data_IF_910795844566
#
_entry.id   IF_910795844566
#
_cell.length_a   1.000
_cell.length_b   1.000
_cell.length_c   1.000
_cell.angle_alpha   90.00
_cell.angle_beta   90.00
_cell.angle_gamma   90.00
#
_symmetry.space_group_name_H-M   'P 1'
#
loop_
_entity.id
_entity.type
_entity.pdbx_description
1 polymer ?
#
# COMPACT_ATOMS: atom_id res chain seq x y z
N UNK A 1 29.81 -59.00 -34.93
CA UNK A 1 28.49 -59.51 -35.06
C UNK A 1 27.71 -58.34 -34.21
N UNK A 2 26.80 -57.53 -34.78
CA UNK A 2 26.74 -55.87 -34.03
C UNK A 2 25.36 -56.22 -33.36
N UNK A 3 25.33 -55.33 -32.08
CA UNK A 3 24.45 -54.80 -31.43
C UNK A 3 23.65 -53.68 -32.01
N UNK A 4 22.41 -53.87 -31.94
CA UNK A 4 21.37 -52.71 -32.30
C UNK A 4 21.24 -51.65 -31.17
N UNK A 5 21.08 -50.51 -31.50
CA UNK A 5 20.83 -49.78 -30.09
C UNK A 5 19.25 -50.24 -29.72
N UNK A 6 18.74 -49.62 -29.18
CA UNK A 6 17.18 -49.71 -28.42
C UNK A 6 16.42 -48.61 -29.00
N UNK A 7 15.22 -48.77 -29.56
CA UNK A 7 13.97 -47.40 -29.99
C UNK A 7 13.40 -46.95 -28.82
N UNK A 8 13.55 -45.21 -29.50
CA UNK A 8 12.89 -44.48 -28.98
C UNK A 8 11.65 -44.86 -28.95
N UNK A 9 10.91 -44.49 -27.75
CA UNK A 9 9.47 -44.48 -27.15
C UNK A 9 9.07 -43.15 -28.18
N UNK A 10 7.71 -43.06 -28.33
CA UNK A 10 7.06 -41.98 -29.07
C UNK A 10 6.46 -41.02 -28.13
N UNK A 11 6.67 -39.88 -28.28
CA UNK A 11 6.03 -38.82 -27.23
C UNK A 11 4.47 -38.88 -27.53
N UNK A 12 3.59 -38.75 -26.01
CA UNK A 12 2.49 -38.39 -26.74
C UNK A 12 1.60 -37.14 -26.67
N UNK A 13 1.10 -37.31 -27.91
CA UNK A 13 0.00 -36.41 -28.87
C UNK A 13 -1.44 -36.03 -27.68
N UNK A 14 -1.30 -34.88 -27.57
CA UNK A 14 -2.30 -34.12 -26.46
C UNK A 14 -3.31 -34.68 -27.66
N UNK A 15 -4.36 -34.91 -27.30
CA UNK A 15 -5.81 -34.97 -27.96
C UNK A 15 -6.40 -33.97 -27.15
N UNK A 16 -7.20 -32.92 -27.80
CA UNK A 16 -8.31 -31.82 -27.21
C UNK A 16 -9.52 -32.97 -27.55
N UNK A 17 -10.77 -33.25 -27.26
CA UNK A 17 -11.98 -32.38 -27.38
C UNK A 17 -12.70 -31.46 -25.82
N UNK A 18 -13.11 -30.60 -25.22
CA UNK A 18 -14.96 -30.17 -26.00
C UNK A 18 -15.12 -28.83 -25.68
N UNK A 19 -14.83 -27.91 -26.93
CA UNK A 19 -16.19 -26.82 -26.73
C UNK A 19 -17.24 -26.99 -26.60
N UNK A 20 -18.36 -26.41 -25.50
CA UNK A 20 -19.22 -25.58 -25.80
C UNK A 20 -20.41 -25.66 -25.14
N UNK A 21 -20.66 -24.53 -24.41
CA UNK A 21 -22.17 -24.22 -24.33
C UNK A 21 -22.06 -22.94 -23.60
N UNK A 22 -22.82 -21.88 -24.48
CA UNK A 22 -23.18 -20.83 -23.87
C UNK A 22 -22.43 -19.21 -23.41
N UNK A 23 -21.78 -18.46 -24.50
CA UNK A 23 -21.96 -16.74 -24.30
C UNK A 23 -23.87 -16.55 -23.52
N UNK A 24 -23.57 -15.51 -22.87
CA UNK A 24 -24.91 -14.51 -22.59
C UNK A 24 -23.78 -13.52 -22.32
N UNK A 25 -23.72 -12.63 -23.92
CA UNK A 25 -23.41 -11.26 -23.82
C UNK A 25 -24.31 -10.88 -22.99
N UNK A 26 -24.10 -9.79 -22.14
CA UNK A 26 -24.75 -8.82 -21.32
C UNK A 26 -24.26 -7.59 -20.72
N UNK A 27 -24.15 -6.74 -21.55
CA UNK A 27 -23.61 -5.36 -20.31
C UNK A 27 -21.94 -4.75 -20.26
N UNK A 28 -21.70 -4.02 -21.22
CA UNK A 28 -20.90 -3.31 -21.04
C UNK A 28 -20.87 -2.05 -20.23
N UNK A 29 -20.92 -2.02 -18.88
CA UNK A 29 -21.31 -0.71 -18.12
C UNK A 29 -20.49 -0.46 -18.30
N UNK A 30 -20.11 0.26 -19.05
CA UNK A 30 -18.79 1.85 -18.21
C UNK A 30 -17.70 1.21 -17.17
N UNK A 31 -16.51 0.97 -17.66
CA UNK A 31 -15.53 0.34 -16.79
C UNK A 31 -14.88 2.33 -16.26
N UNK A 32 -15.58 3.17 -15.43
CA UNK A 32 -14.76 3.82 -15.05
C UNK A 32 -13.61 3.04 -14.54
N UNK A 33 -12.37 3.92 -15.01
CA UNK A 33 -11.30 3.90 -14.52
C UNK A 33 -11.59 4.16 -12.95
N UNK A 34 -10.94 3.04 -12.09
CA UNK A 34 -11.01 3.96 -10.59
C UNK A 34 -9.95 4.87 -10.77
N UNK A 35 -10.35 5.99 -10.56
CA UNK A 35 -9.06 6.96 -9.99
C UNK A 35 -8.50 6.68 -9.11
N UNK A 36 -7.39 6.37 -8.07
CA UNK A 36 -6.97 5.81 -6.90
C UNK A 36 -7.74 5.94 -6.15
N UNK A 37 -7.70 5.13 -5.30
CA UNK A 37 -8.90 4.89 -3.79
C UNK A 37 -8.65 6.04 -3.14
N UNK A 38 -6.78 5.96 -2.89
CA UNK A 38 -6.52 7.49 -2.11
C UNK A 38 -6.76 8.58 -2.09
N UNK A 39 -7.21 9.37 -3.87
CA UNK A 39 -7.30 10.33 -4.27
C UNK A 39 -8.71 11.13 -3.79
N UNK A 40 -10.30 9.74 -3.68
CA UNK A 40 -11.26 9.87 -3.54
C UNK A 40 -11.30 10.14 -2.26
N UNK A 41 -10.85 9.46 -1.37
CA UNK A 41 -11.00 10.08 -0.12
C UNK A 41 -10.79 10.94 0.39
N UNK A 42 -9.91 12.26 0.17
CA UNK A 42 -9.27 12.90 0.69
C UNK A 42 -10.00 14.19 -0.01
N UNK A 43 -10.65 13.98 -1.33
CA UNK A 43 -11.75 14.72 -2.39
C UNK A 43 -13.11 15.09 -1.30
N UNK A 44 -13.46 13.41 -0.62
CA UNK A 44 -14.61 13.81 0.53
C UNK A 44 -14.44 14.40 1.54
N UNK A 45 -13.21 14.19 2.00
CA UNK A 45 -12.72 14.98 3.20
C UNK A 45 -12.92 16.69 3.10
N UNK A 46 -12.28 17.06 1.59
CA UNK A 46 -12.91 18.39 1.73
C UNK A 46 -13.83 19.12 0.91
N UNK A 47 -14.53 17.85 0.73
CA UNK A 47 -16.20 18.11 0.38
C UNK A 47 -17.27 18.41 1.68
N UNK A 48 -16.75 17.37 2.81
CA UNK A 48 -17.55 17.23 4.17
C UNK A 48 -16.82 18.53 4.75
N UNK A 49 -15.54 19.04 4.75
CA UNK A 49 -14.99 20.28 5.20
C UNK A 49 -16.11 21.13 4.78
N UNK A 50 -16.36 21.73 3.30
CA UNK A 50 -17.17 22.56 2.96
C UNK A 50 -18.68 22.41 3.02
N UNK A 51 -19.03 21.44 3.67
CA UNK A 51 -20.39 20.74 4.05
C UNK A 51 -20.60 21.42 5.63
N UNK A 52 -19.22 21.03 6.48
CA UNK A 52 -19.23 21.96 7.81
C UNK A 52 -19.52 22.94 7.24
N UNK A 53 -18.55 23.73 6.97
CA UNK A 53 -18.61 25.37 6.76
C UNK A 53 -20.30 25.80 6.39
N UNK A 54 -21.12 24.75 5.47
CA UNK A 54 -22.59 25.07 5.00
C UNK A 54 -23.52 25.05 6.46
N UNK A 55 -22.97 23.71 7.32
CA UNK A 55 -23.67 23.64 8.46
C UNK A 55 -23.97 24.77 9.54
N UNK A 56 -22.10 25.58 9.74
CA UNK A 56 -21.77 26.57 10.54
C UNK A 56 -22.83 27.25 10.04
N UNK A 57 -23.07 27.94 9.16
CA UNK A 57 -24.03 28.86 8.34
C UNK A 57 -25.20 28.60 8.96
N UNK A 58 -26.14 27.14 8.69
CA UNK A 58 -27.39 27.23 8.99
C UNK A 58 -27.55 27.10 10.22
N UNK A 59 -26.68 26.81 11.62
CA UNK A 59 -26.59 26.64 12.92
C UNK A 59 -26.53 28.06 13.47
N UNK A 60 -25.95 28.91 13.25
CA UNK A 60 -25.58 30.25 13.51
C UNK A 60 -26.17 31.07 13.02
N UNK A 61 -27.09 30.77 11.78
CA UNK A 61 -27.74 31.53 10.85
C UNK A 61 -26.97 32.88 10.34
N UNK A 62 -26.11 32.90 10.12
CA UNK A 62 -25.46 34.32 8.94
C UNK A 62 -25.74 34.14 7.14
N UNK A 63 -26.68 33.38 6.63
CA UNK A 63 -27.44 33.76 5.68
C UNK A 63 -26.66 33.60 4.50
N UNK A 64 -25.50 32.98 4.16
CA UNK A 64 -24.78 33.41 3.60
C UNK A 64 -24.04 31.60 3.53
N UNK A 65 -24.70 30.59 2.54
CA UNK A 65 -23.86 29.24 2.74
C UNK A 65 -22.72 29.26 1.97
N UNK A 66 -22.89 30.13 0.58
CA UNK A 66 -21.91 29.97 -0.18
C UNK A 66 -20.06 30.45 0.45
N UNK A 67 -20.44 31.24 1.39
CA UNK A 67 -18.97 31.80 2.09
C UNK A 67 -18.99 31.09 2.89
N UNK A 68 -19.70 30.41 3.30
CA UNK A 68 -19.52 29.83 4.56
C UNK A 68 -18.79 28.42 4.27
N UNK A 69 -19.01 27.83 3.00
CA UNK A 69 -18.61 26.38 2.67
C UNK A 69 -17.16 26.90 1.86
N UNK A 70 -16.48 28.16 1.28
CA UNK A 70 -16.09 28.49 1.09
C UNK A 70 -14.56 28.72 2.50
N UNK A 71 -15.27 29.01 3.58
CA UNK A 71 -14.37 29.27 4.55
C UNK A 71 -13.95 27.36 5.06
N UNK A 72 -14.90 26.85 5.21
CA UNK A 72 -14.89 25.24 5.46
C UNK A 72 -13.76 24.14 5.00
N UNK A 73 -14.36 24.68 3.10
CA UNK A 73 -13.18 24.54 2.28
C UNK A 73 -12.12 24.49 2.32
N UNK A 74 -11.54 26.03 2.43
CA UNK A 74 -10.35 26.76 3.02
C UNK A 74 -9.59 25.93 4.22
N UNK A 75 -10.23 25.79 4.96
CA UNK A 75 -9.93 25.04 6.48
C UNK A 75 -9.23 23.57 6.60
N UNK A 76 -10.41 23.15 6.05
CA UNK A 76 -10.28 21.23 5.20
C UNK A 76 -8.65 21.54 4.71
N UNK A 77 -8.59 22.48 3.24
CA UNK A 77 -7.60 22.20 2.50
C UNK A 77 -5.98 23.11 3.49
N UNK A 78 -6.38 23.55 3.86
CA UNK A 78 -4.79 24.00 5.12
C UNK A 78 -4.54 22.78 6.04
N UNK A 79 -5.94 22.25 6.33
CA UNK A 79 -5.72 21.14 7.26
C UNK A 79 -4.91 19.98 6.61
N UNK A 80 -5.84 19.71 5.34
CA UNK A 80 -5.29 18.35 5.04
C UNK A 80 -4.19 18.42 4.40
N UNK A 81 -3.25 19.56 3.78
CA UNK A 81 -1.80 20.28 3.57
C UNK A 81 -0.72 19.81 4.90
N UNK A 82 -1.27 20.11 5.93
CA UNK A 82 -0.14 19.81 7.09
C UNK A 82 -0.15 17.94 7.33
N UNK A 83 -1.73 17.46 7.13
CA UNK A 83 -1.55 16.10 7.12
C UNK A 83 -1.04 15.70 5.77
N UNK A 84 -0.83 16.18 4.93
CA UNK A 84 0.16 15.34 4.07
C UNK A 84 1.76 15.48 4.12
N UNK A 85 2.23 16.22 5.14
CA UNK A 85 3.30 17.17 5.15
C UNK A 85 4.03 18.46 3.94
N UNK A 86 3.21 18.47 3.29
CA UNK A 86 2.87 19.43 2.52
C UNK A 86 3.74 20.23 2.74
N UNK A 87 3.05 21.16 3.90
CA UNK A 87 3.94 22.45 4.63
C UNK A 87 4.68 22.50 5.92
N UNK A 88 4.38 21.16 6.30
CA UNK A 88 5.77 20.88 7.69
C UNK A 88 5.88 19.54 7.62
N UNK A 89 6.31 18.67 6.71
CA UNK A 89 6.80 17.12 6.54
C UNK A 89 7.82 16.82 8.10
N UNK A 90 8.82 17.56 8.68
CA UNK A 90 9.15 17.09 9.86
C UNK A 90 8.20 17.21 11.11
N UNK A 91 7.39 18.17 11.24
CA UNK A 91 6.33 17.93 12.18
C UNK A 91 5.75 16.77 12.41
N UNK A 92 5.02 16.69 10.92
CA UNK A 92 3.99 15.63 11.01
C UNK A 92 4.65 14.04 11.52
N UNK A 93 5.81 14.01 10.70
CA UNK A 93 6.96 12.71 11.35
C UNK A 93 7.15 12.73 12.47
N UNK A 94 7.23 13.94 13.34
CA UNK A 94 7.54 13.75 15.02
C UNK A 94 6.16 12.77 15.84
N UNK A 95 4.77 14.21 14.94
CA UNK A 95 3.97 13.92 15.50
C UNK A 95 3.01 12.35 15.53
N UNK A 96 3.35 11.69 14.28
CA UNK A 96 3.21 10.24 14.06
C UNK A 96 3.46 9.30 14.88
N UNK A 97 4.54 9.69 15.71
CA UNK A 97 5.71 8.74 16.60
C UNK A 97 4.73 8.99 18.18
N UNK A 98 4.29 10.01 18.55
CA UNK A 98 3.31 9.80 20.02
C UNK A 98 2.27 9.32 19.96
N UNK A 99 2.27 9.23 21.58
CA UNK A 99 0.96 7.80 21.65
C UNK A 99 0.05 8.37 21.34
N UNK A 100 -1.24 8.06 20.98
CA UNK A 100 -2.81 8.60 20.59
C UNK A 100 -2.80 9.75 21.77
N UNK A 101 -3.14 8.96 23.18
CA UNK A 101 -3.45 10.21 23.73
C UNK A 101 -2.65 11.99 23.91
N UNK A 102 -1.55 11.88 23.73
CA UNK A 102 -0.38 12.75 22.97
C UNK A 102 -0.48 13.19 21.63
N UNK A 103 -1.07 12.20 20.95
CA UNK A 103 -1.27 12.66 19.85
C UNK A 103 -2.16 14.07 19.21
N UNK A 104 -3.37 13.56 19.99
CA UNK A 104 -4.28 14.30 19.55
C UNK A 104 -4.47 15.89 19.67
N UNK A 105 -4.15 16.16 21.12
CA UNK A 105 -3.82 17.20 21.70
C UNK A 105 -2.79 18.54 20.90
N UNK A 106 -1.74 17.77 20.78
CA UNK A 106 -0.21 17.94 19.93
C UNK A 106 -0.96 18.34 18.32
N UNK A 107 -1.54 17.30 17.86
CA UNK A 107 -1.67 17.96 16.91
C UNK A 107 -3.11 18.90 16.62
N UNK A 108 -3.91 19.38 17.77
CA UNK A 108 -5.20 20.53 17.46
C UNK A 108 -4.03 21.75 17.92
N UNK A 109 -3.06 21.69 18.96
CA UNK A 109 -2.26 23.14 18.56
C UNK A 109 -1.90 23.34 17.59
N UNK A 110 -1.07 22.28 16.37
CA UNK A 110 -0.74 22.57 15.00
C UNK A 110 -1.89 22.85 14.32
N UNK A 111 -2.95 22.01 14.42
CA UNK A 111 -4.01 22.37 13.91
C UNK A 111 -4.76 23.76 13.96
N UNK A 112 -4.72 24.56 14.95
CA UNK A 112 -4.81 25.90 15.20
C UNK A 112 -4.61 27.16 14.26
N UNK A 113 -3.31 26.35 14.08
CA UNK A 113 -2.82 27.55 12.84
C UNK A 113 -3.05 27.53 11.55
N UNK A 114 -2.93 26.20 11.37
CA UNK A 114 -3.55 25.82 9.53
C UNK A 114 -5.46 26.39 9.65
N UNK A 115 -6.05 26.08 10.53
CA UNK A 115 -7.42 26.55 10.74
C UNK A 115 -7.09 28.64 10.71
N UNK A 116 -6.55 29.04 11.36
CA UNK A 116 -6.68 30.47 11.28
C UNK A 116 -5.39 30.99 9.74
N UNK A 117 -4.76 30.00 9.01
CA UNK A 117 -4.58 30.41 8.08
C UNK A 117 -5.54 30.25 6.93
N UNK A 118 -6.19 28.76 7.37
CA UNK A 118 -7.53 28.43 6.27
C UNK A 118 -8.61 29.28 6.20
N UNK A 119 -8.92 30.21 7.43
CA UNK A 119 -9.98 31.37 7.62
C UNK A 119 -9.59 32.30 6.72
N UNK A 120 -8.21 32.71 6.99
CA UNK A 120 -7.74 34.08 6.51
C UNK A 120 -7.63 33.74 4.60
N UNK A 121 -7.20 32.86 4.24
CA UNK A 121 -7.23 32.63 3.12
C UNK A 121 -8.49 32.53 2.61
N UNK A 122 -9.79 31.47 3.11
CA UNK A 122 -11.09 31.82 3.04
C UNK A 122 -11.62 33.26 2.97
N UNK A 123 -11.52 33.70 3.66
CA UNK A 123 -11.75 35.02 3.89
C UNK A 123 -11.26 36.21 3.01
N UNK A 124 -9.86 36.09 2.27
CA UNK A 124 -9.56 36.56 1.09
C UNK A 124 -10.44 36.75 0.39
N UNK A 125 -11.16 34.95 -0.22
CA UNK A 125 -11.36 34.88 -1.25
C UNK A 125 -12.99 35.49 -0.72
N UNK A 126 -13.77 35.42 -0.22
CA UNK A 126 -14.95 35.69 0.21
C UNK A 126 -15.31 37.63 0.23
N UNK A 127 -14.09 38.26 0.64
CA UNK A 127 -14.19 39.22 0.30
C UNK A 127 -13.84 39.96 -0.83
N UNK A 128 -12.93 39.31 -1.98
CA UNK A 128 -12.33 39.58 -2.90
C UNK A 128 -13.91 39.62 -3.85
N UNK A 129 -14.46 38.68 -3.81
CA UNK A 129 -15.84 37.97 -4.61
C UNK A 129 -16.84 38.99 -3.54
N UNK A 130 -16.78 39.84 -2.91
CA UNK A 130 -17.85 40.91 -2.00
C UNK A 130 -18.57 40.22 -1.69
N UNK A 131 -18.83 38.45 -1.18
CA UNK A 131 -20.35 37.89 -1.09
C UNK A 131 -20.75 38.29 0.69
N UNK A 132 -20.14 38.86 1.43
CA UNK A 132 -20.55 39.55 3.10
C UNK A 132 -20.53 40.56 3.43
N UNK A 133 -20.21 41.54 2.23
CA UNK A 133 -20.40 42.99 2.38
C UNK A 133 -19.55 43.36 3.57
N UNK A 134 -18.92 42.59 4.40
CA UNK A 134 -18.08 42.83 5.58
C UNK A 134 -16.52 43.11 5.58
N UNK A 135 -16.12 43.97 6.45
CA UNK A 135 -14.74 44.56 6.52
C UNK A 135 -13.73 43.59 6.39
N UNK A 136 -12.55 43.66 5.50
CA UNK A 136 -11.39 42.42 5.14
C UNK A 136 -10.88 42.07 6.77
N UNK A 137 -10.90 43.11 7.96
CA UNK A 137 -10.10 42.75 9.53
C UNK A 137 -11.43 41.47 9.67
N UNK A 138 -12.93 41.25 9.36
CA UNK A 138 -13.71 40.87 9.94
C UNK A 138 -14.12 39.82 9.42
N UNK A 139 -13.64 39.27 7.54
CA UNK A 139 -13.37 38.53 7.06
C UNK A 139 -11.80 37.39 7.51
N UNK A 140 -11.15 38.45 7.65
CA UNK A 140 -9.59 37.58 7.80
C UNK A 140 -9.73 36.82 9.07
N UNK A 141 -10.20 37.39 10.04
CA UNK A 141 -9.88 37.65 11.32
C UNK A 141 -11.35 36.30 11.84
N UNK A 142 -10.68 34.90 12.60
CA UNK A 142 -11.85 34.10 12.88
C UNK A 142 -12.58 34.32 14.59
N UNK A 143 -13.80 34.81 14.18
CA UNK A 143 -14.38 35.21 15.55
C UNK A 143 -14.14 33.81 16.73
N UNK A 144 -13.96 34.14 18.13
CA UNK A 144 -14.38 32.72 18.80
C UNK A 144 -15.15 31.77 18.52
N UNK A 145 -15.97 31.78 18.26
CA UNK A 145 -17.02 30.97 18.02
C UNK A 145 -16.97 30.19 16.79
N UNK A 146 -16.25 30.84 15.79
CA UNK A 146 -15.59 30.02 14.45
C UNK A 146 -14.89 28.98 14.96
N UNK A 147 -13.60 29.84 15.80
CA UNK A 147 -12.67 28.49 16.09
C UNK A 147 -12.44 27.28 16.91
N UNK A 148 -13.73 27.91 17.63
CA UNK A 148 -14.18 26.90 19.19
C UNK A 148 -14.96 25.53 17.67
N UNK A 149 -15.76 25.99 17.05
CA UNK A 149 -16.57 25.29 15.89
C UNK A 149 -15.61 24.32 14.96
N UNK A 150 -14.39 25.31 14.42
CA UNK A 150 -13.71 24.64 14.01
C UNK A 150 -12.73 23.71 14.34
N UNK A 151 -12.12 23.68 15.48
CA UNK A 151 -11.66 22.48 16.75
C UNK A 151 -12.37 22.04 16.49
N UNK A 152 -13.62 21.64 16.97
CA UNK A 152 -14.58 20.27 17.20
C UNK A 152 -14.56 19.86 15.99
N UNK A 153 -14.44 20.50 14.24
CA UNK A 153 -14.46 19.19 13.20
C UNK A 153 -13.02 19.20 13.21
N UNK A 154 -11.93 19.93 13.42
CA UNK A 154 -10.57 19.70 12.94
C UNK A 154 -10.38 17.86 13.73
N UNK A 155 -10.94 18.19 15.20
CA UNK A 155 -10.29 17.01 16.07
C UNK A 155 -10.94 15.59 15.66
N UNK A 156 -12.44 15.91 15.16
CA UNK A 156 -12.96 14.48 14.12
C UNK A 156 -12.24 14.51 13.26
N UNK A 157 -11.89 15.33 12.41
CA UNK A 157 -11.36 14.68 10.69
C UNK A 157 -9.97 14.12 11.67
N UNK A 158 -9.03 14.95 12.51
CA UNK A 158 -7.82 14.09 12.49
C UNK A 158 -7.97 12.69 13.71
N UNK A 159 -9.07 12.69 14.17
CA UNK A 159 -9.03 11.11 14.40
C UNK A 159 -9.69 10.33 13.42
N UNK A 160 -10.11 10.48 12.24
CA UNK A 160 -10.94 9.55 11.21
C UNK A 160 -9.39 9.61 10.28
N UNK A 161 -8.23 10.59 10.19
CA UNK A 161 -7.11 10.00 9.48
C UNK A 161 -6.46 9.58 10.34
N UNK A 162 -6.62 9.46 11.82
CA UNK A 162 -5.25 8.43 12.57
C UNK A 162 -6.00 7.33 12.24
N UNK A 163 -7.27 6.97 12.58
CA UNK A 163 -7.92 5.45 12.56
C UNK A 163 -7.77 5.16 10.76
N UNK A 164 -8.05 5.72 10.26
CA UNK A 164 -7.59 5.51 8.74
C UNK A 164 -6.07 5.08 9.14
N UNK A 165 -5.05 5.62 9.40
CA UNK A 165 -3.12 5.46 9.00
C UNK A 165 -3.00 4.21 9.98
N UNK A 166 -3.94 3.92 11.42
CA UNK A 166 -3.77 2.62 12.07
C UNK A 166 -4.15 1.03 11.08
N UNK A 167 -5.41 1.61 10.99
CA UNK A 167 -6.20 0.51 10.12
C UNK A 167 -5.68 -0.01 8.52
N UNK A 168 -5.13 1.07 7.71
CA UNK A 168 -4.47 1.27 6.52
C UNK A 168 -5.48 1.77 5.66
N UNK A 169 -5.20 2.34 4.68
CA UNK A 169 -6.45 3.37 3.90
C UNK A 169 -7.38 2.01 3.08
N UNK A 170 -6.99 1.37 2.58
CA UNK A 170 -8.46 0.09 1.79
C UNK A 170 -9.01 -0.44 2.94
N UNK A 171 -8.15 -1.30 3.90
CA UNK A 171 -9.03 -2.17 4.86
C UNK A 171 -10.22 -1.36 5.55
N UNK A 172 -9.68 0.40 6.34
CA UNK A 172 -10.58 1.82 6.28
C UNK A 172 -11.88 1.36 5.66
N UNK A 173 -11.72 2.05 4.01
CA UNK A 173 -13.17 2.01 3.53
C UNK A 173 -13.38 1.08 3.26
N UNK A 174 -12.82 -0.43 3.17
CA UNK A 174 -14.47 -1.69 3.52
C UNK A 174 -14.59 -1.57 4.38
N UNK A 175 -14.19 -1.48 5.41
CA UNK A 175 -14.94 -1.44 6.73
C UNK A 175 -16.10 -0.68 6.66
N UNK A 176 -15.93 0.76 6.65
CA UNK A 176 -16.55 1.66 6.55
C UNK A 176 -18.44 1.45 5.14
N UNK A 177 -17.92 1.09 4.58
CA UNK A 177 -18.74 0.66 3.52
C UNK A 177 -19.22 -0.64 3.71
N UNK A 178 -18.69 -1.65 4.57
CA UNK A 178 -19.65 -3.06 5.09
C UNK A 178 -18.88 -4.36 3.55
N UNK A 179 -18.11 -3.88 3.20
CA UNK A 179 -18.36 -4.61 2.10
C UNK A 179 -17.63 -6.19 2.15
N UNK A 180 -16.96 -6.52 3.15
CA UNK A 180 -16.61 -8.02 3.60
C UNK A 180 -17.72 -7.94 4.87
N UNK A 181 -19.07 -7.48 5.39
CA UNK A 181 -19.71 -8.12 6.36
C UNK A 181 -20.38 -9.78 6.01
N UNK A 182 -20.30 -9.76 4.50
CA UNK A 182 -20.83 -11.31 3.73
C UNK A 182 -19.16 -11.60 3.18
N UNK A 183 -19.25 -12.89 2.97
CA UNK A 183 -17.84 -13.29 1.94
C UNK A 183 -18.32 -13.08 0.71
N UNK A 184 -17.34 -12.48 0.12
CA UNK A 184 -17.14 -12.09 -1.47
C UNK A 184 -15.78 -13.21 -2.04
N UNK A 185 -16.52 -13.50 -2.75
CA UNK A 185 -15.25 -14.38 -3.91
C UNK A 185 -14.79 -13.04 -4.90
N UNK A 186 -13.76 -13.51 -4.90
CA UNK A 186 -12.61 -12.21 -5.86
C UNK A 186 -11.17 -12.90 -6.29
N UNK A 187 -10.61 -12.49 -7.27
CA UNK A 187 -9.42 -13.14 -7.47
C UNK A 187 -8.40 -12.39 -6.73
N UNK A 188 -7.49 -12.50 -6.57
CA UNK A 188 -6.27 -11.86 -5.78
C UNK A 188 -5.12 -12.12 -6.16
N UNK A 189 -3.95 -11.65 -5.80
CA UNK A 189 -2.45 -11.37 -6.18
C UNK A 189 -2.19 -11.38 -4.30
N UNK A 190 -1.30 -12.06 -3.93
CA UNK A 190 -0.24 -12.27 -2.90
C UNK A 190 1.06 -12.05 -2.63
N UNK A 191 1.71 -11.52 -2.09
CA UNK A 191 3.26 -11.18 -2.13
C UNK A 191 3.40 -11.73 -0.93
N UNK A 192 4.02 -12.45 -0.43
CA UNK A 192 4.71 -13.36 0.42
C UNK A 192 6.20 -12.69 0.82
N UNK A 193 6.76 -11.34 1.55
CA UNK A 193 7.83 -10.93 1.66
C UNK A 193 8.55 -11.28 3.16
N UNK A 194 9.41 -12.39 3.52
CA UNK A 194 10.38 -12.80 4.23
C UNK A 194 11.63 -11.97 4.31
N UNK A 195 11.87 -12.06 5.74
CA UNK A 195 13.49 -11.34 6.03
C UNK A 195 14.38 -12.21 6.34
N UNK A 196 15.38 -12.49 5.10
CA UNK A 196 16.40 -13.31 5.36
C UNK A 196 17.30 -13.21 6.44
N UNK A 197 17.35 -14.39 7.75
CA UNK A 197 18.47 -14.37 8.85
C UNK A 197 17.93 -13.69 9.63
N UNK A 198 16.58 -13.02 10.02
CA UNK A 198 15.96 -12.60 10.64
C UNK A 198 15.57 -13.05 12.27
N UNK A 199 16.05 -14.71 12.42
CA UNK A 199 16.35 -15.51 13.93
C UNK A 199 17.83 -15.48 13.99
N UNK A 200 18.51 -15.62 12.96
CA UNK A 200 20.20 -15.42 13.31
C UNK A 200 20.56 -14.28 14.07
N UNK A 201 19.94 -12.81 13.29
CA UNK A 201 19.86 -11.41 13.57
C UNK A 201 19.47 -11.17 14.73
N UNK A 202 18.32 -12.23 15.35
CA UNK A 202 18.13 -11.77 16.57
C UNK A 202 19.01 -12.64 18.01
N UNK A 203 19.34 -13.83 17.42
CA UNK A 203 20.03 -14.48 18.11
C UNK A 203 21.17 -13.97 18.64
N UNK A 204 22.05 -13.18 17.76
CA UNK A 204 23.27 -12.19 17.87
C UNK A 204 23.40 -10.79 18.70
N UNK A 205 22.19 -10.54 18.42
CA UNK A 205 21.84 -8.96 18.62
C UNK A 205 20.49 -8.67 20.18
N UNK A 206 19.78 -9.74 20.57
CA UNK A 206 18.65 -9.85 21.52
C UNK A 206 17.32 -9.41 20.63
N UNK A 207 16.12 -9.76 21.38
CA UNK A 207 15.21 -9.55 20.24
C UNK A 207 14.92 -7.54 20.67
N UNK A 208 14.83 -6.98 21.49
CA UNK A 208 14.95 -5.73 20.87
C UNK A 208 15.37 -4.80 20.11
N UNK A 209 16.80 -5.13 19.46
CA UNK A 209 17.62 -5.24 18.52
C UNK A 209 16.40 -5.32 17.22
N UNK A 210 16.35 -6.79 17.26
CA UNK A 210 15.86 -7.51 16.15
C UNK A 210 14.61 -6.69 15.86
N UNK A 211 13.46 -6.75 16.71
CA UNK A 211 12.15 -5.97 16.69
C UNK A 211 12.22 -4.29 15.80
N UNK A 212 13.18 -3.78 16.26
CA UNK A 212 13.85 -2.68 15.48
C UNK A 212 14.34 -2.91 14.34
N UNK A 213 15.01 -3.62 14.01
CA UNK A 213 15.66 -4.23 12.71
C UNK A 213 14.17 -4.20 12.13
N UNK A 214 13.26 -5.20 12.21
CA UNK A 214 12.47 -5.68 11.25
C UNK A 214 11.21 -4.36 11.31
N UNK A 215 11.38 -3.85 12.68
CA UNK A 215 10.13 -2.76 11.98
C UNK A 215 11.05 -1.37 11.01
N UNK A 216 11.98 -1.21 10.91
CA UNK A 216 12.63 -0.29 10.00
C UNK A 216 12.37 -1.18 8.60
N UNK A 217 12.83 -2.23 8.34
CA UNK A 217 12.17 -3.43 7.46
C UNK A 217 11.00 -2.82 6.78
N UNK A 218 10.42 -3.33 7.56
CA UNK A 218 8.44 -2.95 7.28
C UNK A 218 8.27 -1.63 6.51
N UNK A 219 9.03 -1.25 7.55
CA UNK A 219 8.62 0.64 7.33
C UNK A 219 9.00 0.96 5.50
N UNK A 220 10.15 0.25 5.00
CA UNK A 220 10.92 0.72 4.20
C UNK A 220 10.40 0.04 2.66
N UNK A 221 9.53 -1.75 3.33
CA UNK A 221 8.69 -1.81 2.33
C UNK A 221 7.40 -0.93 1.94
N UNK A 222 6.82 -0.38 3.26
CA UNK A 222 5.28 -0.02 3.18
C UNK A 222 5.23 1.28 1.76
N UNK A 223 6.48 1.91 1.43
CA UNK A 223 6.65 2.94 0.02
C UNK A 223 6.44 2.44 -1.17
N UNK A 224 7.10 1.67 -1.54
CA UNK A 224 7.62 0.55 -2.63
C UNK A 224 5.83 0.05 -2.61
N UNK A 225 5.06 -0.51 -1.97
CA UNK A 225 3.88 -1.26 -2.10
C UNK A 225 2.79 -0.60 -2.06
N UNK A 226 2.96 0.85 -1.59
CA UNK A 226 2.09 2.00 -1.86
C UNK A 226 1.96 2.64 -3.16
N UNK A 227 3.30 2.42 -3.65
CA UNK A 227 3.28 3.25 -5.10
C UNK A 227 3.11 2.45 -6.03
N UNK A 228 3.24 0.91 -6.10
CA UNK A 228 2.91 0.03 -6.50
C UNK A 228 1.45 -0.39 -6.28
N UNK A 229 0.75 0.39 -5.69
CA UNK A 229 -0.96 0.44 -5.37
C UNK A 229 -1.20 -0.86 -5.02
N UNK A 230 -0.49 -2.01 -4.08
CA UNK A 230 -0.28 -2.88 -3.27
C UNK A 230 -1.19 -2.31 -1.52
N UNK A 231 -1.77 -3.54 -0.86
CA UNK A 231 -2.30 -2.99 0.29
C UNK A 231 -1.35 -4.42 1.21
N UNK A 232 -0.70 -3.53 2.22
CA UNK A 232 -0.20 -4.15 3.05
C UNK A 232 -0.88 -5.19 3.95
N UNK A 233 -1.28 -6.13 4.21
CA UNK A 233 -2.52 -6.87 4.82
C UNK A 233 -2.00 -7.23 6.56
N UNK A 234 -0.88 -7.93 6.43
CA UNK A 234 -0.58 -8.23 8.14
C UNK A 234 1.28 -8.29 8.04
N UNK A 235 1.36 -8.16 9.17
CA UNK A 235 2.40 -8.48 9.51
C UNK A 235 3.07 -10.06 10.82
N UNK A 236 3.44 -11.39 9.80
CA UNK A 236 3.24 -12.58 10.31
C UNK A 236 4.57 -12.69 10.60
N UNK A 237 5.23 -12.54 11.83
CA UNK A 237 6.92 -12.54 12.68
C UNK A 237 7.52 -11.68 11.40
N UNK A 238 8.53 -11.87 10.98
CA UNK A 238 9.60 -11.80 9.98
C UNK A 238 8.75 -11.45 8.60
N UNK A 239 7.52 -11.64 8.34
CA UNK A 239 7.11 -11.46 6.74
C UNK A 239 6.41 -10.97 6.89
N UNK A 240 5.74 -10.26 5.54
CA UNK A 240 5.37 -9.07 5.46
C UNK A 240 4.63 -9.54 4.68
N UNK A 241 2.84 -9.44 4.49
CA UNK A 241 1.96 -9.37 3.13
C UNK A 241 1.71 -8.83 2.74
N UNK A 242 1.70 -9.34 1.58
CA UNK A 242 1.05 -8.06 0.86
C UNK A 242 0.08 -8.33 -0.45
N UNK A 243 -0.97 -7.15 -0.79
CA UNK A 243 -2.07 -8.26 -1.63
C UNK A 243 -2.45 -7.14 -2.77
N UNK A 244 -3.26 -7.32 -3.59
CA UNK A 244 -3.43 -6.77 -4.67
C UNK A 244 -4.82 -7.05 -5.03
N UNK A 245 -5.93 -6.88 -5.53
CA UNK A 245 -7.20 -7.28 -6.39
C UNK A 245 -6.29 -7.28 -7.54
N UNK A 246 -6.74 -8.56 -8.10
CA UNK A 246 -5.92 -9.61 -9.44
C UNK A 246 -5.78 -8.42 -10.59
N UNK A 247 -6.85 -7.62 -11.39
CA UNK A 247 -6.70 -6.62 -12.17
C UNK A 247 -6.02 -5.59 -12.13
N UNK A 248 -5.57 -4.95 -10.72
CA UNK A 248 -4.49 -3.91 -9.91
C UNK A 248 -2.75 -4.13 -10.31
N UNK A 249 -3.19 -5.40 -9.87
CA UNK A 249 -1.13 -6.19 -9.60
C UNK A 249 -0.86 -6.50 -11.26
N UNK A 250 -1.85 -6.88 -11.96
CA UNK A 250 -1.33 -7.21 -13.36
C UNK A 250 -1.25 -6.14 -14.09
N UNK A 251 -2.10 -5.03 -14.19
CA UNK A 251 -1.71 -3.32 -14.52
C UNK A 251 -0.18 -3.33 -14.74
N UNK A 252 0.67 -3.33 -15.32
CA UNK A 252 1.51 -3.17 -15.76
C UNK A 252 3.03 -3.79 -15.28
N UNK A 253 2.10 -4.96 -14.80
CA UNK A 253 3.35 -5.92 -14.04
C UNK A 253 3.32 -5.23 -12.61
N UNK A 254 2.35 -4.25 -11.72
CA UNK A 254 2.89 -3.45 -10.74
C UNK A 254 3.16 -5.07 -9.27
N UNK A 255 2.92 -5.95 -9.69
CA UNK A 255 3.27 -6.97 -8.51
C UNK A 255 4.30 -7.41 -8.45
N UNK A 256 5.03 -7.55 -9.77
CA UNK A 256 6.38 -7.96 -9.88
C UNK A 256 7.09 -6.58 -9.62
N UNK A 257 6.91 -5.33 -10.06
CA UNK A 257 7.63 -4.13 -10.02
C UNK A 257 7.61 -4.06 -8.39
N UNK A 258 6.90 -4.34 -7.84
CA UNK A 258 7.05 -3.56 -6.24
C UNK A 258 8.69 -4.79 -5.88
N UNK A 259 8.49 -5.97 -6.33
CA UNK A 259 9.62 -6.96 -5.32
C UNK A 259 10.99 -6.03 -5.76
N UNK A 260 10.79 -5.38 -7.16
CA UNK A 260 12.10 -5.13 -7.22
C UNK A 260 12.21 -3.53 -6.71
N UNK A 261 11.30 -3.02 -6.44
CA UNK A 261 11.74 -1.27 -5.96
C UNK A 261 11.30 -1.39 -4.59
N UNK A 262 11.14 -2.85 -3.68
CA UNK A 262 11.81 -2.79 -2.40
C UNK A 262 12.96 -2.97 -2.32
N UNK A 263 13.45 -3.95 -3.07
CA UNK A 263 14.86 -4.33 -3.07
C UNK A 263 16.12 -3.04 -3.60
N UNK A 264 15.50 -2.02 -4.64
CA UNK A 264 16.08 -1.19 -4.53
C UNK A 264 16.16 -0.16 -3.75
N UNK A 265 15.39 0.18 -3.23
CA UNK A 265 14.93 0.86 -1.37
C UNK A 265 15.43 0.52 -0.56
N UNK A 266 16.00 -0.94 -0.32
CA UNK A 266 16.80 -1.57 0.98
C UNK A 266 17.94 -1.10 0.27
N UNK A 267 19.01 -1.43 -1.07
CA UNK A 267 20.37 -1.12 -1.73
C UNK A 267 20.26 0.31 -1.47
N UNK A 268 19.50 1.35 -2.09
CA UNK A 268 20.07 2.82 -1.93
C UNK A 268 19.96 3.50 -0.20
N UNK A 269 19.49 2.84 0.68
CA UNK A 269 19.58 2.97 1.90
C UNK A 269 21.14 2.10 2.81
N UNK A 270 21.62 1.39 2.04
CA UNK A 270 22.81 0.61 2.48
C UNK A 270 23.65 1.00 3.29
N UNK A 271 24.24 2.23 3.31
CA UNK A 271 24.87 2.77 4.45
C UNK A 271 24.39 2.64 5.45
N UNK A 272 23.25 3.37 5.76
CA UNK A 272 22.55 3.98 6.70
C UNK A 272 22.04 2.28 7.38
N UNK A 273 21.98 1.50 6.29
CA UNK A 273 21.48 -0.03 7.32
C UNK A 273 22.90 -0.59 7.49
N UNK A 274 24.26 -0.49 7.50
CA UNK A 274 25.02 -1.23 8.43
C UNK A 274 26.01 -0.06 9.33
N UNK A 275 25.29 1.01 9.44
CA UNK A 275 25.62 2.28 10.50
C UNK A 275 24.64 1.71 11.58
N UNK A 276 23.43 1.32 11.75
CA UNK A 276 22.56 1.13 12.38
C UNK A 276 22.35 0.14 12.99
N UNK A 277 22.28 -1.10 12.08
CA UNK A 277 22.32 -2.46 12.13
C UNK A 277 23.14 -3.15 11.96
N UNK A 278 24.47 -2.69 11.25
CA UNK A 278 25.63 -4.17 10.74
C UNK A 278 25.31 -4.96 9.79
N UNK A 279 23.82 -4.79 8.94
CA UNK A 279 24.26 -5.09 7.93
C UNK A 279 23.02 -4.64 6.93
N UNK A 280 22.73 -5.21 5.82
CA UNK A 280 21.83 -4.77 4.90
C UNK A 280 20.72 -5.52 4.35
N UNK A 281 19.57 -4.99 5.01
CA UNK A 281 18.51 -6.60 4.85
C UNK A 281 18.65 -6.76 3.38
N UNK A 282 18.70 -8.20 3.69
CA UNK A 282 18.25 -9.22 2.16
C UNK A 282 16.73 -9.53 2.85
N UNK A 283 15.97 -9.60 1.42
CA UNK A 283 14.33 -10.55 1.32
C UNK A 283 14.08 -11.40 0.06
N UNK A 284 13.44 -12.65 1.30
CA UNK A 284 12.71 -13.66 0.16
C UNK A 284 11.26 -13.33 -0.35
N UNK A 285 10.94 -13.72 -1.58
CA UNK A 285 9.95 -12.74 -2.10
C UNK A 285 8.99 -14.43 -2.60
N UNK A 286 7.74 -14.08 -2.67
CA UNK A 286 7.00 -15.56 -3.20
C UNK A 286 5.53 -14.72 -3.73
N UNK A 287 5.43 -14.81 -5.29
CA UNK A 287 4.21 -14.45 -5.87
C UNK A 287 3.17 -15.17 -6.02
N UNK A 288 1.89 -15.29 -5.99
CA UNK A 288 0.94 -16.04 -6.41
C UNK A 288 0.03 -15.24 -6.73
N UNK A 289 -1.06 -15.79 -7.09
CA UNK A 289 -2.90 -15.33 -7.25
C UNK A 289 -3.52 -15.80 -7.64
N UNK A 290 -4.98 -15.77 -7.68
CA UNK A 290 -5.97 -16.89 -7.41
C UNK A 290 -7.53 -16.50 -7.10
N UNK A 291 -8.15 -17.26 -7.22
CA UNK A 291 -9.83 -16.86 -5.99
C UNK A 291 -9.38 -17.26 -5.02
N UNK A 292 -9.74 -16.07 -4.21
CA UNK A 292 -10.11 -15.86 -2.72
C UNK A 292 -11.93 -15.53 -2.58
N UNK A 293 -12.15 -16.24 -0.88
CA UNK A 293 -13.28 -15.93 -0.66
C UNK A 293 -12.27 -14.71 0.84
N UNK A 294 -13.12 -13.61 0.51
CA UNK A 294 -12.32 -12.34 1.17
C UNK A 294 -13.82 -11.72 2.15
N UNK A 295 -13.59 -12.07 3.42
CA UNK A 295 -14.83 -12.16 4.91
C UNK A 295 -13.96 -11.21 5.97
N UNK A 296 -15.43 -10.59 6.27
CA UNK A 296 -14.30 -10.16 7.69
C UNK A 296 -14.78 -11.15 8.66
N UNK A 297 -14.11 -11.36 9.88
CA UNK A 297 -14.10 -12.49 10.92
C UNK A 297 -13.20 -11.40 12.39
N UNK A 298 -14.21 -12.09 13.16
CA UNK A 298 -13.74 -11.26 14.71
C UNK A 298 -14.89 -11.18 15.30
N UNK A 299 -14.82 -11.17 16.62
CA UNK A 299 -15.88 -10.61 17.54
C UNK A 299 -15.46 -8.99 18.47
N UNK A 300 -14.28 -9.43 19.13
CA UNK A 300 -13.82 -8.15 19.44
C UNK A 300 -12.68 -7.61 18.67
N UNK A 301 -12.31 -8.13 17.64
CA UNK A 301 -11.29 -7.84 16.67
C UNK A 301 -11.55 -8.02 15.43
N UNK A 302 -12.14 -7.60 14.33
CA UNK A 302 -12.43 -7.53 13.29
C UNK A 302 -11.21 -7.21 12.12
N UNK A 303 -11.33 -8.30 11.51
CA UNK A 303 -10.33 -8.20 10.57
C UNK A 303 -10.52 -8.79 8.91
N UNK A 304 -10.35 -8.52 8.18
CA UNK A 304 -10.54 -8.92 6.74
C UNK A 304 -9.83 -10.18 6.37
N UNK A 305 -9.96 -11.34 6.65
CA UNK A 305 -9.38 -12.71 6.25
C UNK A 305 -10.18 -13.05 5.31
N UNK A 306 -8.82 -13.35 4.22
CA UNK A 306 -8.67 -14.54 3.03
C UNK A 306 -8.63 -15.84 3.09
N UNK A 307 -9.64 -16.56 2.90
CA UNK A 307 -9.99 -18.14 2.85
C UNK A 307 -9.77 -18.60 1.07
N UNK A 308 -8.76 -19.63 0.99
CA UNK A 308 -8.82 -19.85 -0.05
C UNK A 308 -7.46 -20.55 -0.91
N UNK A 309 -7.04 -21.21 -1.79
CA UNK A 309 -5.74 -22.23 -2.22
C UNK A 309 -4.78 -20.84 -2.24
N UNK A 310 -5.42 -20.06 -3.24
CA UNK A 310 -4.10 -18.70 -3.36
C UNK A 310 -3.26 -18.17 -2.36
N UNK A 311 -3.45 -17.97 -0.82
CA UNK A 311 -2.97 -17.71 0.02
C UNK A 311 -2.10 -18.84 0.66
N UNK A 312 -2.41 -20.05 1.01
CA UNK A 312 -1.60 -21.31 1.11
C UNK A 312 -0.46 -21.92 -0.06
N UNK A 313 -0.91 -21.20 -1.27
CA UNK A 313 0.27 -21.61 -2.25
C UNK A 313 1.12 -20.70 -2.03
N UNK A 314 0.93 -19.78 -1.87
CA UNK A 314 1.62 -18.15 -1.78
C UNK A 314 2.58 -18.67 -0.57
N UNK A 315 2.11 -18.80 0.33
CA UNK A 315 3.12 -19.74 1.61
C UNK A 315 3.77 -20.30 1.58
N UNK A 316 3.30 -21.54 0.41
CA UNK A 316 4.46 -22.45 0.46
C UNK A 316 5.23 -22.57 -0.78
N UNK A 317 5.12 -21.38 -1.11
CA UNK A 317 5.95 -20.59 -3.06
C UNK A 317 7.28 -20.26 -2.31
N UNK A 318 6.76 -19.15 -0.68
CA UNK A 318 7.98 -18.70 0.17
C UNK A 318 8.92 -19.56 0.57
N UNK A 319 8.26 -20.72 1.16
CA UNK A 319 9.06 -22.09 1.63
C UNK A 319 9.92 -22.40 0.85
N UNK A 320 9.51 -22.96 -0.36
CA UNK A 320 10.35 -22.88 -1.97
C UNK A 320 11.58 -21.84 -2.17
N UNK A 321 11.52 -21.04 -1.52
CA UNK A 321 12.20 -19.86 -2.17
C UNK A 321 14.02 -20.25 -1.38
N UNK A 322 13.34 -20.79 -0.25
CA UNK A 322 14.54 -21.38 0.76
C UNK A 322 15.13 -22.45 0.16
N UNK A 323 14.29 -23.75 -0.56
CA UNK A 323 14.97 -24.93 -1.32
C UNK A 323 15.74 -24.93 -2.08
N UNK A 324 14.99 -23.69 -3.37
CA UNK A 324 15.96 -23.35 -4.65
C UNK A 324 16.83 -22.47 -4.62
N UNK A 325 17.20 -21.78 -3.70
CA UNK A 325 18.45 -20.52 -3.57
C UNK A 325 17.95 -19.96 -4.34
N UNK A 326 16.12 -19.27 -4.69
CA UNK A 326 16.31 -18.35 -5.34
C UNK A 326 15.15 -17.29 -4.75
N UNK A 327 15.49 -16.02 -4.95
CA UNK A 327 15.18 -15.46 -3.65
C UNK A 327 13.71 -14.67 -4.17
N UNK A 328 13.53 -14.36 -5.56
CA UNK A 328 12.30 -13.99 -6.00
C UNK A 328 11.69 -15.18 -6.66
N UNK A 329 10.35 -15.64 -5.99
CA UNK A 329 9.64 -16.66 -6.62
C UNK A 329 8.14 -16.20 -7.49
N UNK A 330 7.43 -16.80 -8.57
CA UNK A 330 6.74 -16.60 -8.72
C UNK A 330 6.15 -18.13 -9.54
N UNK A 331 4.93 -18.18 -9.18
CA UNK A 331 3.87 -19.34 -9.79
C UNK A 331 3.44 -19.02 -11.29
N UNK A 332 3.90 -20.04 -12.25
CA UNK A 332 3.52 -20.28 -13.71
C UNK A 332 2.29 -19.83 -13.63
N UNK A 333 0.74 -19.65 -13.24
CA UNK A 333 -0.27 -19.75 -13.01
C UNK A 333 -0.13 -17.81 -12.93
N UNK A 334 0.42 -17.44 -12.34
CA UNK A 334 0.44 -16.24 -12.10
C UNK A 334 0.87 -15.37 -12.97
N UNK A 335 2.01 -15.82 -13.80
CA UNK A 335 3.21 -15.69 -14.50
C UNK A 335 2.23 -15.49 -15.79
N UNK A 336 1.47 -16.64 -16.41
CA UNK A 336 0.59 -16.77 -17.45
C UNK A 336 -0.38 -15.81 -17.36
N UNK A 337 -0.58 -14.96 -16.92
CA UNK A 337 -1.65 -13.80 -16.55
C UNK A 337 -0.86 -12.60 -16.75
N UNK A 338 0.46 -12.56 -17.17
CA UNK A 338 1.14 -10.92 -16.94
C UNK A 338 1.23 -11.02 -18.23
N UNK A 339 0.73 -9.73 -19.38
CA UNK A 339 0.96 -9.59 -20.32
C UNK A 339 1.94 -9.20 -21.01
N UNK A 340 3.09 -8.23 -19.78
CA UNK A 340 4.47 -7.95 -19.73
C UNK A 340 5.06 -8.15 -18.59
N UNK A 341 6.33 -8.42 -18.44
CA UNK A 341 6.98 -8.20 -17.31
C UNK A 341 7.97 -7.22 -17.32
N UNK A 342 8.23 -6.41 -16.05
CA UNK A 342 8.89 -5.08 -16.42
C UNK A 342 9.77 -4.71 -16.64
N UNK A 343 10.51 -3.68 -17.38
CA UNK A 343 11.68 -3.90 -18.05
C UNK A 343 12.88 -4.32 -17.71
N UNK A 344 13.99 -4.68 -18.25
CA UNK A 344 15.23 -5.26 -17.30
C UNK A 344 14.72 -6.62 -16.61
N UNK A 345 13.28 -7.26 -16.30
CA UNK A 345 13.53 -7.93 -15.24
C UNK A 345 12.84 -9.65 -16.53
N UNK A 346 13.65 -10.61 -16.29
CA UNK A 346 13.27 -11.81 -17.18
C UNK A 346 12.69 -12.65 -15.88
N UNK A 347 12.09 -13.87 -16.38
CA UNK A 347 11.57 -14.63 -15.69
C UNK A 347 12.57 -15.96 -16.19
N UNK A 348 12.64 -16.41 -15.43
CA UNK A 348 14.04 -18.14 -15.52
C UNK A 348 13.08 -19.32 -14.89
N UNK A 349 12.26 -20.17 -15.92
CA UNK A 349 11.54 -21.24 -15.05
C UNK A 349 12.72 -22.39 -14.78
N UNK A 350 12.41 -22.57 -13.58
CA UNK A 350 13.01 -23.58 -12.79
C UNK A 350 11.98 -25.31 -12.04
N UNK A 351 10.83 -24.99 -13.26
CA UNK A 351 10.30 -26.48 -13.71
C UNK A 351 9.37 -26.80 -12.08
N UNK A 352 8.62 -27.81 -11.90
CA UNK A 352 7.26 -28.09 -11.28
C UNK A 352 7.92 -28.87 -9.97
N UNK A 353 7.55 -28.38 -8.73
CA UNK A 353 7.83 -28.59 -7.27
C UNK A 353 6.86 -29.58 -6.65
N UNK A 354 6.78 -30.21 -6.15
CA UNK A 354 5.82 -31.07 -5.05
C UNK A 354 5.39 -29.95 -3.91
N UNK A 355 3.86 -30.06 -3.84
CA UNK A 355 3.76 -28.73 -2.80
C UNK A 355 3.27 -29.59 -1.47
N UNK A 356 4.07 -29.17 -0.40
CA UNK A 356 3.75 -30.57 0.73
C UNK A 356 2.17 -30.14 1.58
N UNK A 357 1.52 -31.21 1.71
CA UNK A 357 -0.11 -31.39 2.38
C UNK A 357 -0.74 -31.29 1.25
N UNK A 358 -0.45 -31.97 0.04
CA UNK A 358 -1.17 -32.14 -1.51
C UNK A 358 -0.82 -32.64 -2.42
N UNK A 359 -1.35 -33.38 -3.64
CA UNK A 359 -1.27 -34.17 -4.46
C UNK A 359 -0.94 -33.46 -5.72
N UNK A 360 -0.61 -32.27 -5.54
CA UNK A 360 -0.73 -31.39 -6.77
C UNK A 360 0.77 -30.68 -6.55
N UNK A 361 1.06 -30.22 -7.83
CA UNK A 361 2.68 -29.52 -7.91
C UNK A 361 2.57 -28.38 -8.93
N UNK A 362 3.48 -27.85 -8.18
CA UNK A 362 3.44 -26.18 -8.61
C UNK A 362 4.57 -25.80 -9.70
N UNK A 363 4.43 -25.33 -10.86
CA UNK A 363 5.10 -24.94 -12.01
C UNK A 363 5.81 -23.55 -11.78
N UNK A 364 7.08 -23.31 -11.57
CA UNK A 364 7.57 -21.90 -10.48
C UNK A 364 8.45 -21.61 -11.36
N UNK A 365 9.12 -20.03 -11.54
CA UNK A 365 9.59 -19.77 -11.90
C UNK A 365 10.73 -18.37 -11.07
N UNK A 366 11.84 -18.03 -11.29
CA UNK A 366 12.99 -17.37 -10.54
C UNK A 366 12.63 -15.93 -10.98
N UNK A 367 11.89 -14.83 -10.52
CA UNK A 367 12.27 -13.72 -10.79
C UNK A 367 14.06 -13.16 -11.08
N UNK A 368 14.73 -12.59 -12.02
CA UNK A 368 15.85 -12.06 -12.15
C UNK A 368 15.99 -10.87 -12.40
N UNK A 369 16.65 -9.67 -12.36
CA UNK A 369 17.23 -8.35 -12.96
C UNK A 369 18.27 -8.91 -14.35
N UNK A 370 17.99 -7.89 -15.05
CA UNK A 370 18.99 -8.53 -15.78
C UNK A 370 20.05 -7.49 -15.95
N UNK A 371 21.29 -7.72 -16.11
CA UNK A 371 22.73 -6.99 -15.44
C UNK A 371 22.35 -5.66 -15.90
N UNK A 372 22.04 -4.66 -16.79
CA UNK A 372 21.84 -3.63 -17.10
C UNK A 372 20.62 -2.92 -16.30
N UNK A 373 19.75 -3.95 -15.59
CA UNK A 373 19.15 -3.08 -14.83
C UNK A 373 19.57 -2.47 -13.28
N UNK A 374 20.44 -3.39 -12.95
CA UNK A 374 21.81 -3.50 -11.51
C UNK A 374 22.65 -2.19 -12.34
N UNK A 375 22.77 -2.00 -13.49
CA UNK A 375 23.80 -1.00 -13.42
C UNK A 375 23.40 -0.40 -13.79
N UNK A 376 22.01 0.19 -13.94
CA UNK A 376 21.63 1.73 -14.49
C UNK A 376 21.07 2.11 -12.71
N UNK A 377 21.08 1.09 -11.70
CA UNK A 377 20.61 1.72 -10.41
C UNK A 377 21.42 1.42 -9.57
N UNK A 378 23.02 0.99 -9.39
CA UNK A 378 23.77 1.03 -8.84
C UNK A 378 24.49 1.91 -8.44
N UNK A 379 24.42 2.77 -7.11
CA UNK A 379 25.33 4.09 -7.07
C UNK A 379 26.80 3.38 -7.46
N UNK A 380 27.63 5.03 -8.13
CA UNK A 380 28.64 4.12 -8.83
C UNK A 380 29.74 4.25 -7.89
N UNK A 381 30.38 2.42 -8.13
CA UNK A 381 31.46 2.01 -6.76
C UNK A 381 32.07 3.03 -6.97
N UNK A 382 32.82 3.68 -5.76
CA UNK A 382 34.15 4.68 -5.52
C UNK A 382 35.23 3.67 -5.56
N UNK A 383 36.13 3.65 -6.82
CA UNK A 383 37.35 3.03 -7.14
C UNK A 383 38.03 3.00 -5.88
N UNK A 384 38.32 2.30 -5.51
CA UNK A 384 39.39 2.18 -4.18
C UNK A 384 40.67 2.78 -4.74
N UNK A 385 40.76 3.87 -3.95
CA UNK A 385 42.16 4.51 -4.16
C UNK A 385 43.33 3.64 -4.15
N UNK A 386 44.17 3.46 -5.07
CA UNK A 386 45.37 2.65 -4.52
C UNK A 386 46.26 3.03 -3.63
N UNK A 387 46.73 2.55 -2.14
CA UNK A 387 47.71 2.85 -1.36
C UNK A 387 48.98 2.76 -2.25
N UNK A 388 49.38 4.43 -1.86
CA UNK A 388 50.81 4.85 -1.81
C UNK A 388 51.70 4.98 -0.91
#
# INVERSE_FOLDING_TARGET
MTRKPPQSAPIPRWRRPLQDRRCRTGDQSAVRRPVPQHVWFWVAILALSAGSGVLYDVLFNNGIPLAAAIYGFCIGASALALERGALAPGVQARLRRLPTLLYVPIAEIAYVGMIALGYATGGLFVWTLGLNGETFATSVMPSPRVLVYALVVSAMLVFVVRMRDLIGAEIFVNLMIGRYHRPVEEERIFLFVDVVGSTAYAETHGDLKAQAYLGAVFATIAEPVRRCQGSTDDFVGDMALVTWPMARGLKEARCVACIFAIRESLARDADAWIQRFGTVPEIRAALHGGSVVAAEVGVDRHKIAYFGDAVNVTARLEALCRTLDAPNLISADLLARLDRLPAGIRARPLGVHPVRGRDRTLAVAALEAESDYVAARSPPVLAAVPSA
#
